data_IF_860676917036
#
_entry.id   IF_860676917036
#
_cell.length_a   1.000
_cell.length_b   1.000
_cell.length_c   1.000
_cell.angle_alpha   90.00
_cell.angle_beta   90.00
_cell.angle_gamma   90.00
#
_symmetry.space_group_name_H-M   'P 1'
#
loop_
_entity.id
_entity.type
_entity.pdbx_description
1 polymer ?
#
# COMPACT_ATOMS: atom_id res chain seq x y z
N UNK A 1 12.80 -0.98 21.41
CA UNK A 1 13.16 -0.70 22.39
C UNK A 1 13.24 -1.99 23.39
N UNK A 2 12.14 -2.44 24.22
CA UNK A 2 11.83 -3.19 24.26
C UNK A 2 11.60 -3.06 26.25
N UNK A 3 11.33 -2.34 26.35
CA UNK A 3 11.03 -2.00 27.90
C UNK A 3 9.78 -2.06 28.24
N UNK A 4 9.23 -2.83 29.18
CA UNK A 4 7.99 -2.77 29.68
C UNK A 4 7.28 -1.04 30.21
N UNK A 5 6.31 -0.57 30.12
CA UNK A 5 5.98 0.58 30.40
C UNK A 5 4.54 0.38 31.20
N UNK A 6 4.80 1.11 32.25
CA UNK A 6 3.47 1.87 32.33
C UNK A 6 2.87 3.67 32.08
N UNK A 7 1.68 3.38 31.86
CA UNK A 7 1.09 4.52 31.27
C UNK A 7 -0.14 4.93 32.79
N UNK A 8 0.20 6.45 32.03
CA UNK A 8 -0.94 7.15 33.05
C UNK A 8 -1.73 8.25 31.53
N UNK A 9 -2.60 8.13 31.11
CA UNK A 9 -3.01 9.13 30.27
C UNK A 9 -3.12 10.36 30.67
N UNK A 10 -2.94 11.84 30.11
CA UNK A 10 -3.49 13.50 30.43
C UNK A 10 -4.01 13.76 29.84
N UNK A 11 -4.97 13.23 28.62
CA UNK A 11 -5.36 14.06 28.01
C UNK A 11 -6.39 12.87 27.20
N UNK A 12 -8.03 13.34 27.00
CA UNK A 12 -8.61 12.47 26.98
C UNK A 12 -8.47 11.78 25.13
N UNK A 13 -7.82 12.38 23.95
CA UNK A 13 -7.57 12.06 23.12
C UNK A 13 -6.27 10.89 22.93
N UNK A 14 -5.55 10.41 24.39
CA UNK A 14 -4.42 9.47 24.59
C UNK A 14 -4.98 8.52 24.72
N UNK A 15 -6.77 8.15 25.40
CA UNK A 15 -7.15 6.72 25.61
C UNK A 15 -7.30 5.69 24.61
N UNK A 16 -8.33 6.07 23.87
CA UNK A 16 -8.08 5.27 22.35
C UNK A 16 -6.79 4.56 22.25
N UNK A 17 -5.14 5.47 22.30
CA UNK A 17 -4.12 4.69 21.46
C UNK A 17 -3.22 3.54 23.23
N UNK A 18 -3.20 4.17 24.26
CA UNK A 18 -3.22 3.57 25.15
C UNK A 18 -3.99 1.96 26.10
N UNK A 19 -5.52 2.29 25.27
CA UNK A 19 -6.10 1.12 25.44
C UNK A 19 -5.91 -0.16 24.67
N UNK A 20 -5.39 0.43 22.83
CA UNK A 20 -4.95 -0.05 22.49
C UNK A 20 -3.93 -0.97 22.27
N UNK A 21 -2.90 -0.04 22.92
CA UNK A 21 -1.21 -1.08 23.50
C UNK A 21 -1.98 -1.92 24.23
N UNK A 22 -2.38 -1.43 25.20
CA UNK A 22 -2.68 -2.22 26.79
C UNK A 22 -3.63 -3.32 26.44
N UNK A 23 -3.97 -3.69 25.43
CA UNK A 23 -4.71 -4.84 24.52
C UNK A 23 -3.87 -5.71 23.71
N UNK A 24 -2.97 -4.87 23.42
CA UNK A 24 -1.87 -5.91 22.57
C UNK A 24 -0.65 -6.56 23.61
N UNK A 25 -0.90 -5.88 24.71
CA UNK A 25 -0.06 -6.81 25.81
C UNK A 25 1.11 -5.67 25.31
N UNK A 26 1.58 -4.08 24.61
CA UNK A 26 3.03 -2.92 24.99
C UNK A 26 2.82 -2.60 26.08
N UNK A 27 2.22 -1.78 26.85
CA UNK A 27 1.67 -1.65 27.94
C UNK A 27 1.33 -1.65 28.64
N UNK A 28 0.96 -1.52 30.00
CA UNK A 28 0.29 -1.89 31.28
C UNK A 28 -0.36 -0.28 31.62
N UNK A 29 -1.79 0.10 30.89
CA UNK A 29 -2.38 0.86 31.34
C UNK A 29 -2.61 1.10 32.59
N UNK A 30 -2.73 2.42 33.16
CA UNK A 30 -3.54 2.42 34.47
C UNK A 30 -4.51 3.13 34.98
N UNK A 31 -4.49 3.61 33.92
CA UNK A 31 -5.96 4.87 33.69
C UNK A 31 -5.62 6.44 33.06
N UNK A 32 -6.57 6.84 33.34
CA UNK A 32 -6.33 8.54 32.81
C UNK A 32 -6.36 9.04 34.70
N UNK A 33 -5.04 10.31 34.23
CA UNK A 33 -4.66 11.12 35.27
C UNK A 33 -5.90 11.45 36.72
N UNK A 34 -7.02 11.57 36.35
CA UNK A 34 -8.18 12.01 37.35
C UNK A 34 -9.20 10.80 37.57
N UNK A 35 -8.24 9.22 36.98
CA UNK A 35 -9.00 7.76 37.66
C UNK A 35 -7.77 7.29 38.85
N UNK A 36 -6.38 7.50 38.47
CA UNK A 36 -5.70 7.34 38.82
C UNK A 36 -4.88 7.99 40.37
N UNK A 37 -4.58 7.22 41.30
CA UNK A 37 -4.32 7.92 42.51
C UNK A 37 -2.79 7.72 42.12
N UNK A 38 -1.92 8.77 43.51
CA UNK A 38 -1.02 8.65 43.56
C UNK A 38 -0.36 6.76 43.97
N UNK A 39 -1.52 6.55 45.48
CA UNK A 39 -1.05 4.83 45.42
C UNK A 39 -1.30 3.82 44.67
N UNK A 40 -2.19 4.07 43.35
CA UNK A 40 -2.12 3.41 42.32
C UNK A 40 -1.04 3.12 41.75
N UNK A 41 -0.49 4.37 41.26
CA UNK A 41 0.88 4.38 40.75
C UNK A 41 2.47 3.73 41.79
N UNK A 42 2.18 4.43 42.97
CA UNK A 42 3.30 3.26 44.02
C UNK A 42 3.23 2.10 43.75
N UNK A 43 1.73 1.68 43.91
CA UNK A 43 1.25 0.59 43.81
C UNK A 43 1.81 -0.90 42.52
N UNK A 44 1.87 0.08 41.47
CA UNK A 44 1.84 -0.73 39.92
C UNK A 44 3.41 -0.75 39.67
N UNK A 45 3.90 0.14 40.27
CA UNK A 45 5.38 0.12 40.05
C UNK A 45 6.27 -0.48 41.48
N UNK A 46 5.54 -0.42 42.26
CA UNK A 46 6.43 -2.01 43.63
C UNK A 46 6.02 -3.30 42.61
N UNK A 47 4.99 -3.83 42.32
CA UNK A 47 5.11 -5.01 41.84
C UNK A 47 5.72 -5.13 40.43
N UNK A 48 6.12 -3.97 40.12
CA UNK A 48 7.20 -4.31 38.44
C UNK A 48 8.36 -4.52 38.68
N UNK A 49 8.57 -3.67 40.18
CA UNK A 49 9.64 -4.15 40.64
C UNK A 49 9.83 -5.71 41.10
N UNK A 50 9.13 -5.58 41.83
CA UNK A 50 8.88 -7.36 42.82
C UNK A 50 9.11 -8.55 41.47
N UNK A 51 8.33 -8.21 40.50
CA UNK A 51 8.02 -9.12 39.16
C UNK A 51 9.87 -9.20 38.27
N UNK A 52 10.07 -7.56 38.46
CA UNK A 52 11.33 -8.01 37.45
C UNK A 52 10.43 -7.59 36.22
N UNK A 53 11.81 -7.68 35.01
CA UNK A 53 11.21 -7.75 33.63
C UNK A 53 10.96 -8.34 33.08
N UNK A 54 9.73 -9.15 32.66
CA UNK A 54 9.11 -10.03 31.61
C UNK A 54 9.44 -10.14 30.28
N UNK A 55 10.39 -11.12 30.56
CA UNK A 55 10.64 -11.17 29.17
C UNK A 55 10.18 -11.56 27.55
N UNK A 56 9.08 -11.90 28.16
CA UNK A 56 7.85 -12.17 27.09
C UNK A 56 7.12 -10.82 26.49
N UNK A 57 7.10 -10.00 27.53
CA UNK A 57 6.73 -8.45 27.15
C UNK A 57 7.89 -7.71 26.33
N UNK A 58 8.87 -7.99 26.86
CA UNK A 58 10.29 -7.28 26.60
C UNK A 58 9.97 -7.43 24.86
N UNK A 59 9.89 -9.15 24.71
CA UNK A 59 9.98 -9.24 22.78
C UNK A 59 8.92 -9.17 22.66
N UNK A 60 7.67 -8.64 22.99
CA UNK A 60 6.71 -8.37 22.23
C UNK A 60 6.90 -6.76 22.08
N UNK A 61 7.22 -6.31 22.95
CA UNK A 61 7.58 -4.45 22.30
C UNK A 61 8.49 -4.70 21.54
N UNK A 62 9.78 -5.32 21.82
CA UNK A 62 10.89 -5.37 20.27
C UNK A 62 10.57 -5.57 19.10
N UNK A 63 9.00 -6.28 19.41
CA UNK A 63 8.42 -7.01 17.67
C UNK A 63 7.61 -6.18 17.35
N UNK A 64 6.90 -5.14 18.15
CA UNK A 64 6.08 -3.79 17.73
C UNK A 64 6.92 -2.63 17.11
N UNK A 65 8.02 -2.53 17.94
CA UNK A 65 9.09 -1.20 17.71
C UNK A 65 10.74 -1.86 17.29
N UNK A 66 11.01 -2.26 16.51
CA UNK A 66 12.14 -2.51 15.96
C UNK A 66 12.83 -1.19 15.93
N UNK A 67 12.77 -0.25 16.27
CA UNK A 67 13.70 1.04 15.86
C UNK A 67 13.86 1.41 14.58
N UNK A 68 13.49 1.04 13.61
CA UNK A 68 14.17 1.13 12.01
C UNK A 68 13.02 2.27 11.49
N UNK A 69 12.57 3.22 12.43
CA UNK A 69 11.20 3.67 11.44
C UNK A 69 11.91 4.82 10.88
N UNK A 70 13.20 5.58 11.19
CA UNK A 70 14.13 6.50 10.43
C UNK A 70 14.64 5.96 9.38
N UNK A 71 15.07 4.78 9.39
CA UNK A 71 15.73 4.13 8.11
C UNK A 71 14.63 3.90 6.75
N UNK A 72 13.35 3.11 7.63
CA UNK A 72 11.74 2.86 6.89
C UNK A 72 11.38 4.39 5.80
N UNK A 73 11.75 5.47 6.65
CA UNK A 73 11.69 7.01 6.04
C UNK A 73 12.12 7.44 5.46
N UNK A 74 13.69 7.14 5.94
CA UNK A 74 14.62 7.34 4.48
C UNK A 74 14.82 6.52 3.40
N UNK A 75 14.50 5.41 3.24
CA UNK A 75 14.06 4.65 2.17
C UNK A 75 13.04 5.04 1.65
N UNK A 76 11.83 5.13 2.37
CA UNK A 76 10.59 5.94 1.05
C UNK A 76 10.93 7.64 0.70
N UNK A 77 11.58 7.77 0.86
CA UNK A 77 12.26 9.35 0.92
C UNK A 77 13.06 9.56 0.04
N UNK A 78 13.83 8.12 -0.02
CA UNK A 78 14.91 8.18 -1.56
C UNK A 78 14.44 7.08 -2.64
N UNK A 79 12.95 7.14 -2.55
CA UNK A 79 12.64 6.28 -4.01
C UNK A 79 12.52 8.24 -4.90
N UNK A 80 12.60 7.48 -6.01
CA UNK A 80 12.60 8.42 -7.28
C UNK A 80 12.80 7.57 -8.63
N UNK A 81 12.48 8.18 -9.50
CA UNK A 81 12.55 7.92 -10.89
C UNK A 81 13.75 7.01 -11.55
N UNK A 82 14.58 6.80 -10.96
CA UNK A 82 15.99 6.06 -10.66
C UNK A 82 16.06 5.00 -10.46
N UNK A 83 15.18 4.98 -9.25
CA UNK A 83 15.10 3.63 -7.89
C UNK A 83 14.71 2.39 -9.00
N UNK A 84 15.49 1.43 -9.21
CA UNK A 84 15.15 0.00 -9.51
C UNK A 84 13.88 -0.91 -9.17
N UNK A 85 12.97 -1.00 -10.15
CA UNK A 85 11.68 -1.03 -9.39
C UNK A 85 11.36 -2.73 -10.32
N UNK A 86 10.72 -3.56 -9.23
CA UNK A 86 10.36 -4.84 -9.05
C UNK A 86 9.12 -5.47 -9.06
N UNK A 87 8.95 -6.31 -10.20
CA UNK A 87 7.65 -6.69 -10.28
C UNK A 87 7.06 -8.47 -10.27
N UNK A 88 5.64 -8.58 -8.96
CA UNK A 88 5.88 -9.38 -8.80
C UNK A 88 3.86 -9.28 -9.19
N UNK A 89 3.24 -10.67 -9.11
CA UNK A 89 2.30 -11.47 -9.05
C UNK A 89 1.63 -11.01 -7.80
N UNK A 90 0.38 -10.00 -7.95
CA UNK A 90 -0.13 -10.20 -6.17
C UNK A 90 -0.49 -11.20 -5.30
N UNK A 91 -0.55 -11.50 -4.18
CA UNK A 91 -1.25 -12.18 -3.50
C UNK A 91 -2.08 -12.29 -2.60
N UNK A 92 -2.29 -12.53 -1.73
CA UNK A 92 -3.64 -12.63 -0.88
C UNK A 92 -3.06 -11.21 0.12
N UNK A 93 -1.92 -10.92 0.49
CA UNK A 93 -1.45 -10.01 1.45
C UNK A 93 -1.76 -8.94 1.24
N UNK A 94 -1.70 -8.41 0.09
CA UNK A 94 -2.05 -7.47 -0.87
C UNK A 94 -3.70 -6.78 -0.87
N UNK A 95 -4.41 -7.52 -0.17
CA UNK A 95 -5.78 -7.24 -0.50
C UNK A 95 -6.41 -5.67 0.05
N UNK A 96 -5.55 -5.91 1.30
CA UNK A 96 -5.81 -4.44 1.79
C UNK A 96 -5.19 -2.93 1.52
N UNK A 97 -3.88 -3.49 1.24
CA UNK A 97 -3.02 -2.38 0.45
C UNK A 97 -4.16 -1.76 -0.80
N UNK A 98 -3.94 -2.54 -1.69
CA UNK A 98 -4.75 -2.25 -2.71
C UNK A 98 -6.52 -1.73 -2.13
N UNK A 99 -6.78 -2.05 -1.63
CA UNK A 99 -8.24 -1.38 -1.48
C UNK A 99 -8.28 0.26 -0.92
N UNK A 100 -6.71 0.32 -0.26
CA UNK A 100 -6.28 1.69 -0.24
C UNK A 100 -5.87 2.21 -1.31
N UNK A 101 -5.74 2.12 -1.86
CA UNK A 101 -5.23 2.62 -2.99
C UNK A 101 -6.24 2.89 -4.16
N UNK A 102 -6.85 1.71 -4.54
CA UNK A 102 -7.78 1.60 -4.91
C UNK A 102 -9.27 2.89 -4.52
N UNK A 103 -9.11 3.02 -3.18
CA UNK A 103 -10.17 4.12 -2.17
C UNK A 103 -9.57 5.42 -2.40
N UNK A 104 -7.96 5.60 -2.64
CA UNK A 104 -7.74 7.08 -3.11
C UNK A 104 -8.33 8.27 -3.37
N UNK A 105 -8.42 9.44 -3.70
CA UNK A 105 -9.34 10.50 -3.87
C UNK A 105 -8.91 10.73 -5.14
N UNK A 106 -7.52 10.88 -5.19
CA UNK A 106 -7.03 10.94 -6.51
C UNK A 106 -6.95 10.07 -7.69
N UNK A 107 -7.13 8.41 -7.08
CA UNK A 107 -7.12 6.89 -8.19
C UNK A 107 -8.52 6.97 -8.51
N UNK A 108 -9.65 7.75 -7.42
CA UNK A 108 -11.00 7.52 -8.02
C UNK A 108 -11.43 8.54 -8.71
N UNK A 109 -10.92 9.88 -8.54
CA UNK A 109 -10.96 11.16 -9.65
C UNK A 109 -10.43 10.55 -11.11
N UNK A 110 -9.80 10.16 -11.28
CA UNK A 110 -8.87 9.32 -12.55
C UNK A 110 -9.42 8.29 -12.56
N UNK A 111 -10.30 7.40 -12.28
CA UNK A 111 -11.31 6.16 -12.74
C UNK A 111 -12.68 6.62 -13.36
N UNK A 112 -12.73 5.72 -14.12
CA UNK A 112 -13.91 5.91 -15.20
C UNK A 112 -15.36 5.41 -14.48
N UNK A 113 -15.01 4.90 -12.67
CA UNK A 113 -16.34 4.79 -11.85
C UNK A 113 -15.78 5.61 -10.61
N UNK A 114 -15.49 6.61 -10.15
CA UNK A 114 -15.75 7.44 -9.24
C UNK A 114 -15.82 7.60 -7.85
N UNK A 115 -16.65 6.12 -7.60
CA UNK A 115 -17.67 6.37 -6.24
C UNK A 115 -16.64 4.98 -5.79
N UNK A 116 -16.45 5.36 -4.44
CA UNK A 116 -15.72 4.11 -3.48
C UNK A 116 -16.05 3.03 -3.57
N UNK A 117 -14.66 2.08 -3.60
CA UNK A 117 -15.38 1.25 -3.67
C UNK A 117 -15.55 0.13 -2.33
N UNK A 118 -16.79 -0.43 -2.00
CA UNK A 118 -16.67 -1.52 -1.14
C UNK A 118 -15.53 -2.37 -0.56
N UNK A 119 -15.66 -2.73 0.89
CA UNK A 119 -14.39 -3.30 1.04
C UNK A 119 -14.53 -4.83 0.84
N UNK A 120 -16.07 -5.34 0.57
CA UNK A 120 -16.80 -6.56 0.37
C UNK A 120 -16.70 -6.76 -1.37
N UNK A 121 -17.13 -6.21 -2.08
CA UNK A 121 -17.36 -5.69 -3.44
C UNK A 121 -15.06 -5.87 -3.92
N UNK A 122 -14.31 -5.52 -3.36
CA UNK A 122 -12.96 -5.42 -3.52
C UNK A 122 -12.35 -7.10 -2.83
N UNK A 123 -13.06 -7.18 -2.15
CA UNK A 123 -12.12 -8.69 -1.53
C UNK A 123 -12.61 -9.66 -2.70
N UNK A 124 -14.16 -10.09 -2.88
CA UNK A 124 -14.80 -10.53 -4.10
C UNK A 124 -13.87 -10.42 -5.34
N UNK A 125 -14.31 -9.76 -5.59
CA UNK A 125 -13.25 -8.76 -6.91
C UNK A 125 -11.84 -9.50 -7.12
N UNK A 126 -11.00 -9.05 -6.12
CA UNK A 126 -9.25 -9.23 -5.80
C UNK A 126 -9.32 -10.87 -6.48
N UNK A 127 -9.80 -11.46 -4.92
CA UNK A 127 -9.57 -12.95 -5.04
C UNK A 127 -10.19 -14.02 -6.50
N UNK A 128 -11.15 -13.24 -7.12
CA UNK A 128 -11.25 -13.21 -8.41
C UNK A 128 -10.09 -13.40 -9.33
N UNK A 129 -9.65 -12.51 -9.43
CA UNK A 129 -8.56 -11.69 -10.12
C UNK A 129 -7.17 -12.62 -10.22
N UNK A 130 -7.06 -12.42 -9.03
CA UNK A 130 -5.72 -13.42 -8.48
C UNK A 130 -5.56 -15.19 -9.05
N UNK A 131 -7.11 -15.37 -9.19
CA UNK A 131 -7.14 -17.02 -9.47
C UNK A 131 -7.46 -17.26 -10.98
N UNK A 132 -7.55 -15.90 -11.74
CA UNK A 132 -7.74 -15.79 -13.44
C UNK A 132 -6.63 -15.83 -14.19
N UNK A 133 -5.50 -16.79 -13.94
CA UNK A 133 -4.56 -16.84 -14.23
C UNK A 133 -4.62 -16.47 -16.32
N UNK A 134 -5.07 -16.84 -16.42
CA UNK A 134 -5.45 -16.67 -18.32
C UNK A 134 -6.36 -15.60 -18.90
N UNK A 135 -7.28 -14.70 -17.88
CA UNK A 135 -7.92 -13.21 -18.08
C UNK A 135 -7.09 -12.24 -17.73
N UNK A 136 -6.35 -12.07 -16.05
CA UNK A 136 -6.12 -11.48 -15.64
C UNK A 136 -4.13 -11.31 -15.08
N UNK A 137 -3.60 -10.43 -15.23
CA UNK A 137 -2.22 -10.41 -14.55
C UNK A 137 -2.36 -8.98 -13.80
N UNK A 138 -2.53 -9.31 -12.54
CA UNK A 138 -2.12 -8.30 -11.40
C UNK A 138 -0.74 -8.14 -10.75
N UNK A 139 0.00 -7.31 -11.09
CA UNK A 139 1.06 -6.83 -10.31
C UNK A 139 1.26 -6.04 -9.59
N UNK A 140 2.36 -6.57 -8.37
CA UNK A 140 2.54 -5.25 -7.73
C UNK A 140 4.13 -4.61 -8.03
N UNK A 141 4.29 -3.28 -8.25
CA UNK A 141 5.08 -3.17 -8.28
C UNK A 141 5.98 -2.79 -7.29
N UNK A 142 7.66 -2.65 -6.50
CA UNK A 142 7.95 -2.78 -5.66
C UNK A 142 9.72 -2.54 -5.90
N UNK A 143 10.06 -1.65 -4.83
CA UNK A 143 11.76 -1.58 -5.05
C UNK A 143 12.05 -2.86 -4.24
N UNK A 144 13.67 -3.19 -4.89
CA UNK A 144 14.41 -4.11 -4.50
C UNK A 144 14.20 -4.36 -2.85
N UNK A 145 13.93 -3.23 -1.59
CA UNK A 145 13.23 -3.50 -0.31
C UNK A 145 12.43 -4.38 0.05
N UNK A 146 11.32 -4.62 -1.13
CA UNK A 146 10.47 -4.85 -1.33
C UNK A 146 9.43 -3.38 -0.21
N UNK A 147 9.28 -2.55 -0.89
CA UNK A 147 8.53 -1.30 -0.59
C UNK A 147 7.84 -1.18 -1.80
N UNK A 148 5.88 -1.34 -1.55
CA UNK A 148 5.50 -1.44 -2.99
C UNK A 148 4.92 -0.09 -3.27
N UNK A 149 5.26 0.16 -4.50
CA UNK A 149 5.31 1.39 -5.16
C UNK A 149 3.90 1.84 -6.27
N UNK A 150 3.37 0.78 -6.79
CA UNK A 150 1.95 0.98 -7.28
C UNK A 150 1.49 -0.87 -8.03
N UNK A 151 0.49 -0.59 -8.33
CA UNK A 151 0.38 -1.72 -8.70
C UNK A 151 0.00 -1.48 -10.70
N UNK A 152 0.07 -2.71 -11.52
CA UNK A 152 -0.65 -2.66 -12.85
C UNK A 152 -1.09 -3.75 -12.84
N UNK A 153 -3.00 -3.79 -13.70
CA UNK A 153 -3.48 -4.76 -13.96
C UNK A 153 -3.59 -4.80 -15.24
N UNK A 154 -3.61 -6.16 -15.97
CA UNK A 154 -4.10 -6.40 -17.27
C UNK A 154 -4.74 -7.52 -17.34
N UNK A 155 -6.32 -6.91 -18.04
CA UNK A 155 -7.18 -7.85 -18.23
C UNK A 155 -7.46 -8.01 -19.44
N UNK A 156 -7.49 -9.49 -20.13
CA UNK A 156 -7.89 -10.03 -21.53
C UNK A 156 -8.87 -9.52 -22.23
N UNK A 157 -9.14 -8.87 -23.17
CA UNK A 157 -10.06 -8.20 -24.18
C UNK A 157 -10.29 -8.99 -25.54
N UNK A 158 -10.42 -10.01 -25.80
CA UNK A 158 -10.62 -10.53 -26.60
C UNK A 158 -8.88 -11.11 -27.00
N UNK A 159 -8.24 -10.48 -28.22
CA UNK A 159 -6.90 -10.89 -28.65
C UNK A 159 -5.97 -9.51 -28.14
N UNK A 160 -6.68 -8.62 -27.35
CA UNK A 160 -5.54 -7.93 -26.21
C UNK A 160 -5.79 -7.87 -24.83
N UNK A 161 -4.85 -7.27 -24.39
CA UNK A 161 -5.08 -6.63 -22.95
C UNK A 161 -5.52 -5.27 -22.70
N UNK A 162 -6.38 -5.32 -21.78
CA UNK A 162 -6.25 -3.91 -21.08
C UNK A 162 -5.40 -3.48 -20.09
N UNK A 163 -5.07 -2.47 -19.92
CA UNK A 163 -4.39 -1.91 -19.11
C UNK A 163 -5.21 -1.07 -17.83
N UNK A 164 -4.77 -0.90 -16.29
CA UNK A 164 -5.16 -0.37 -15.43
C UNK A 164 -3.96 -0.09 -14.83
N UNK A 165 -3.67 1.00 -14.04
CA UNK A 165 -2.47 1.17 -13.18
C UNK A 165 -2.38 2.19 -12.16
N UNK A 166 -2.09 2.25 -11.21
CA UNK A 166 -2.19 3.40 -10.25
C UNK A 166 -0.51 3.65 -9.40
N UNK A 167 -0.40 4.73 -9.23
CA UNK A 167 1.01 4.85 -7.84
C UNK A 167 0.22 4.93 -6.63
N UNK A 168 0.97 4.42 -5.78
CA UNK A 168 0.83 4.24 -4.34
C UNK A 168 0.74 5.71 -3.91
N UNK A 169 0.21 7.06 -2.91
CA UNK A 169 -0.16 8.44 -2.87
C UNK A 169 1.10 8.90 -2.86
N UNK A 170 1.61 8.37 -1.58
CA UNK A 170 3.29 8.51 -1.60
C UNK A 170 4.26 8.49 -2.34
N UNK A 171 4.12 8.24 -3.31
CA UNK A 171 5.05 7.77 -4.89
C UNK A 171 4.43 9.10 -6.10
N UNK A 172 3.60 9.24 -5.80
CA UNK A 172 2.90 10.68 -7.11
C UNK A 172 4.10 11.61 -7.26
N UNK A 173 4.16 12.31 -7.81
CA UNK A 173 4.87 13.53 -8.21
C UNK A 173 6.17 13.65 -8.30
N UNK A 174 6.87 12.10 -8.12
CA UNK A 174 8.44 11.45 -8.15
C UNK A 174 8.60 11.01 -9.46
N UNK A 175 7.74 11.23 -10.63
CA UNK A 175 8.66 10.47 -11.61
C UNK A 175 8.38 9.27 -11.73
N UNK A 176 7.63 8.40 -11.02
CA UNK A 176 7.92 6.49 -11.10
C UNK A 176 6.84 6.10 -11.71
N UNK A 177 5.50 7.13 -12.37
CA UNK A 177 4.39 6.40 -13.41
C UNK A 177 5.61 6.08 -14.55
N UNK A 178 6.51 6.34 -15.38
CA UNK A 178 6.67 5.75 -16.44
C UNK A 178 7.93 4.47 -16.02
N UNK A 179 8.73 4.60 -15.14
CA UNK A 179 9.41 3.26 -14.81
C UNK A 179 8.57 1.91 -14.31
N UNK A 180 7.10 2.64 -13.43
CA UNK A 180 6.21 1.66 -12.85
C UNK A 180 5.57 0.58 -13.79
N UNK A 181 5.35 1.54 -15.11
CA UNK A 181 4.83 0.95 -16.06
C UNK A 181 5.31 0.63 -17.34
N UNK A 182 6.54 1.14 -17.41
CA UNK A 182 8.06 0.11 -18.21
C UNK A 182 7.93 -1.14 -17.80
N UNK A 183 8.60 -1.22 -16.77
CA UNK A 183 8.88 -2.65 -15.73
C UNK A 183 7.47 -3.30 -15.86
N UNK A 184 6.11 -3.17 -15.66
CA UNK A 184 5.31 -4.54 -15.65
C UNK A 184 5.14 -4.60 -17.09
N UNK A 185 5.26 -3.50 -17.90
CA UNK A 185 5.28 -4.10 -19.94
C UNK A 185 6.10 -4.72 -20.07
N UNK A 186 7.38 -4.94 -19.53
CA UNK A 186 8.39 -5.81 -20.12
C UNK A 186 8.56 -7.29 -19.22
N UNK A 187 7.70 -7.33 -18.17
CA UNK A 187 7.24 -8.37 -17.18
C UNK A 187 6.18 -9.16 -18.44
N UNK A 188 5.32 -8.31 -18.40
CA UNK A 188 4.32 -9.05 -19.41
C UNK A 188 4.33 -9.31 -20.95
N UNK A 189 5.29 -8.63 -21.53
CA UNK A 189 6.34 -9.04 -22.62
C UNK A 189 7.19 -10.34 -22.78
N UNK A 190 7.49 -10.52 -21.75
CA UNK A 190 8.30 -11.55 -21.26
C UNK A 190 7.05 -12.83 -20.92
N UNK A 191 6.00 -12.54 -20.46
CA UNK A 191 4.80 -13.74 -20.26
C UNK A 191 3.99 -13.88 -21.36
N UNK A 192 3.95 -12.79 -22.40
CA UNK A 192 3.29 -12.89 -23.64
C UNK A 192 3.72 -12.09 -24.44
N UNK A 193 4.62 -12.46 -25.24
CA UNK A 193 5.22 -11.92 -26.72
C UNK A 193 4.37 -11.49 -27.64
N UNK A 194 4.29 -10.23 -27.85
CA UNK A 194 3.77 -9.58 -29.46
C UNK A 194 2.56 -9.77 -29.34
N UNK A 195 1.27 -9.34 -28.48
CA UNK A 195 0.51 -9.20 -27.37
C UNK A 195 -0.34 -7.64 -27.67
N UNK A 196 -1.04 -7.25 -28.45
CA UNK A 196 -1.74 -5.78 -28.90
C UNK A 196 -1.85 -5.73 -26.84
N UNK A 197 -1.54 -4.45 -26.50
CA UNK A 197 -2.03 -3.90 -25.17
C UNK A 197 -2.63 -2.65 -25.35
N UNK A 198 -3.89 -2.11 -24.50
CA UNK A 198 -4.87 -1.28 -24.73
C UNK A 198 -4.93 -0.20 -23.12
N UNK A 199 -4.59 0.91 -23.35
CA UNK A 199 -4.54 1.73 -21.93
C UNK A 199 -5.73 2.46 -22.47
N UNK A 200 -7.25 3.17 -21.53
CA UNK A 200 -8.16 4.04 -21.79
C UNK A 200 -7.49 4.87 -20.90
N UNK A 201 -7.60 6.41 -21.21
CA UNK A 201 -7.37 7.50 -20.69
C UNK A 201 -8.36 8.35 -20.14
N UNK A 202 -8.68 8.72 -19.53
CA UNK A 202 -9.97 10.48 -19.44
C UNK A 202 -8.95 11.47 -20.37
N UNK A 203 -9.38 12.44 -20.88
CA UNK A 203 -8.85 13.41 -21.46
C UNK A 203 -7.77 14.27 -20.17
N UNK A 204 -8.57 14.53 -19.61
CA UNK A 204 -8.05 15.80 -18.11
C UNK A 204 -7.06 14.87 -17.73
N UNK A 205 -6.71 13.31 -17.55
CA UNK A 205 -5.55 12.91 -17.09
C UNK A 205 -4.38 13.25 -17.52
N UNK A 206 -3.54 14.18 -17.50
CA UNK A 206 -2.58 14.24 -18.66
C UNK A 206 -1.23 13.98 -18.12
N UNK A 207 -0.58 13.27 -16.41
CA UNK A 207 0.22 12.77 -16.46
C UNK A 207 -0.10 11.62 -16.96
N UNK A 208 -1.48 10.46 -16.86
CA UNK A 208 -1.05 9.63 -17.19
C UNK A 208 -1.19 9.16 -19.25
N UNK A 209 -1.58 10.30 -19.85
CA UNK A 209 -1.34 10.61 -21.30
C UNK A 209 0.01 10.51 -21.48
N UNK A 210 0.96 11.23 -20.99
CA UNK A 210 2.52 11.65 -21.18
C UNK A 210 3.11 10.32 -21.20
N UNK A 211 2.52 9.53 -20.00
CA UNK A 211 3.54 8.34 -19.66
C UNK A 211 3.54 7.46 -20.96
N UNK A 212 1.96 7.36 -21.42
CA UNK A 212 1.80 6.42 -22.46
C UNK A 212 2.34 6.67 -23.90
N UNK A 213 2.29 7.83 -23.94
CA UNK A 213 3.02 8.51 -25.34
C UNK A 213 4.97 8.64 -24.90
N UNK A 214 5.09 8.66 -23.86
CA UNK A 214 6.79 8.32 -23.66
C UNK A 214 7.21 7.00 -23.73
N UNK A 215 6.36 6.11 -23.55
CA UNK A 215 6.66 4.86 -23.93
C UNK A 215 6.24 4.18 -24.85
N UNK A 216 5.79 4.96 -26.21
CA UNK A 216 5.71 4.31 -27.27
C UNK A 216 4.29 3.90 -27.53
N UNK A 217 3.20 4.34 -27.00
CA UNK A 217 1.91 4.09 -27.52
C UNK A 217 1.24 4.90 -28.67
N UNK A 218 0.66 4.42 -29.42
CA UNK A 218 -0.35 4.94 -30.58
C UNK A 218 -1.36 5.63 -30.16
N UNK A 219 -1.82 6.71 -30.37
CA UNK A 219 -3.53 7.07 -29.71
C UNK A 219 -4.15 6.54 -31.06
N UNK A 220 -5.40 6.01 -30.69
CA UNK A 220 -6.37 6.00 -30.79
C UNK A 220 -7.83 6.56 -30.06
N UNK A 221 -8.44 7.11 -31.17
CA UNK A 221 -9.56 7.98 -30.35
C UNK A 221 -10.93 7.25 -30.44
N UNK A 222 -11.34 7.49 -29.43
CA UNK A 222 -12.45 6.39 -28.81
C UNK A 222 -14.24 7.42 -28.51
N UNK A 223 -15.20 7.30 -28.74
CA UNK A 223 -15.94 8.05 -27.73
C UNK A 223 -16.39 8.22 -26.14
N UNK A 224 -15.23 7.19 -25.44
CA UNK A 224 -15.30 7.16 -24.29
C UNK A 224 -14.23 7.53 -23.56
N UNK A 225 -12.86 7.92 -24.36
CA UNK A 225 -11.81 8.33 -24.40
C UNK A 225 -10.81 8.15 -24.74
N UNK A 226 -9.29 8.83 -24.43
CA UNK A 226 -8.21 8.41 -25.32
C UNK A 226 -7.86 6.82 -25.25
N UNK A 227 -7.63 6.36 -26.01
CA UNK A 227 -7.41 5.14 -26.17
C UNK A 227 -5.90 5.29 -26.27
N UNK A 228 -5.11 4.54 -26.11
CA UNK A 228 -3.50 4.01 -26.02
C UNK A 228 -3.17 2.69 -26.24
N UNK A 229 -2.60 1.97 -27.87
CA UNK A 229 -2.62 0.95 -28.58
C UNK A 229 -0.70 1.04 -28.32
N UNK A 230 -0.18 -0.21 -28.19
CA UNK A 230 0.72 -1.05 -28.37
C UNK A 230 1.24 -2.37 -28.48
N UNK A 231 1.62 -2.76 -29.22
CA UNK A 231 2.58 -4.53 -29.30
C UNK A 231 3.77 -4.35 -28.69
N UNK A 232 3.69 -5.50 -27.16
CA UNK A 232 4.85 -5.91 -26.69
C UNK A 232 5.88 -6.86 -27.59
#
# INVERSE_FOLDING_TARGET
LGLPTLVVTLAENQRPIADELHRAGLVRWLGHKDEVSEQDIEQALAEQIEEGIDIEWSLRCRAAVDGRGVDRVGAVLSITAGTPLLVRHACLSDEALLLVWANDPETRQNSFSPDPVPAEDHRQWFRSRIRDLDGCRLYVVETEEGIPVGQVRFERQGPAWAISYSLAPEFRKRGLGRPLLKAALTKMRFEYPSVPVLGTVKPDNLPSRRIFESLGFEVLFDEGGIVYRRIL
#
